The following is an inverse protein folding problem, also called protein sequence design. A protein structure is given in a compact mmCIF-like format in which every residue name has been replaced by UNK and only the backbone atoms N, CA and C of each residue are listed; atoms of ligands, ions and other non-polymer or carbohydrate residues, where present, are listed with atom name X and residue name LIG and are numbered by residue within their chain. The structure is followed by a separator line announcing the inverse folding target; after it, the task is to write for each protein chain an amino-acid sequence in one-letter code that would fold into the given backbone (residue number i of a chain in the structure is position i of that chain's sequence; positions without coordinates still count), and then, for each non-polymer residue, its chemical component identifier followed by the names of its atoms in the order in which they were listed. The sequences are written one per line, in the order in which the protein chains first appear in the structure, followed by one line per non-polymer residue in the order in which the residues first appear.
data_IF_017074579896
#
_entry.id   IF_017074579896
#
_cell.length_a   1.000
_cell.length_b   1.000
_cell.length_c   1.000
_cell.angle_alpha   90.00
_cell.angle_beta   90.00
_cell.angle_gamma   90.00
#
_symmetry.space_group_name_H-M   'P 1'
#
loop_
_entity.id
_entity.type
_entity.pdbx_description
1 polymer ?
2 polymer ?
3 non-polymer ?
4 non-polymer ?
5 non-polymer ?
6 water ?
#
# COMPACT_ATOMS: atom_id res chain seq x y z
N UNK A 1 15.11 7.42 17.86
CA UNK A 1 15.20 7.73 16.40
C UNK A 1 16.63 7.99 15.98
N UNK A 2 17.22 7.02 15.27
CA UNK A 2 18.63 7.10 14.92
C UNK A 2 18.95 8.26 14.01
N UNK A 3 17.94 8.87 13.39
CA UNK A 3 18.16 9.94 12.42
C UNK A 3 17.98 11.30 13.05
N UNK A 4 17.87 11.35 14.38
CA UNK A 4 17.60 12.59 15.07
C UNK A 4 18.67 13.64 14.84
N UNK A 5 19.91 13.22 14.61
CA UNK A 5 21.01 14.20 14.44
C UNK A 5 21.22 14.64 12.98
N UNK A 6 20.50 14.08 12.00
CA UNK A 6 20.69 14.49 10.63
C UNK A 6 19.65 15.54 10.23
N UNK A 7 20.08 16.55 9.46
CA UNK A 7 19.17 17.57 8.95
C UNK A 7 18.03 16.95 8.14
N UNK A 8 16.83 17.53 8.25
CA UNK A 8 15.72 17.07 7.41
C UNK A 8 16.10 17.04 5.94
N UNK A 9 16.72 18.10 5.44
CA UNK A 9 17.02 18.17 4.01
C UNK A 9 18.02 17.09 3.61
N UNK A 10 18.96 16.77 4.51
CA UNK A 10 19.94 15.70 4.24
C UNK A 10 19.27 14.33 4.18
N UNK A 11 18.32 14.08 5.07
CA UNK A 11 17.56 12.82 5.04
C UNK A 11 16.80 12.67 3.73
N UNK A 12 16.20 13.75 3.24
CA UNK A 12 15.47 13.65 1.98
C UNK A 12 16.44 13.39 0.82
N UNK A 13 17.55 14.14 0.78
CA UNK A 13 18.58 13.92 -0.23
C UNK A 13 19.07 12.47 -0.22
N UNK A 14 19.37 11.95 0.97
CA UNK A 14 19.85 10.56 1.07
C UNK A 14 18.77 9.55 0.70
N UNK A 15 17.50 9.85 1.00
CA UNK A 15 16.43 8.98 0.53
C UNK A 15 16.44 8.89 -0.99
N UNK A 16 16.64 10.01 -1.68
CA UNK A 16 16.67 9.96 -3.14
C UNK A 16 17.88 9.18 -3.66
N UNK A 17 19.03 9.35 -3.02
CA UNK A 17 20.23 8.57 -3.36
C UNK A 17 19.99 7.06 -3.14
N UNK A 18 19.42 6.71 -1.99
CA UNK A 18 19.12 5.32 -1.70
C UNK A 18 18.17 4.73 -2.73
N UNK A 19 17.18 5.49 -3.18
CA UNK A 19 16.30 5.01 -4.25
C UNK A 19 17.12 4.71 -5.52
N UNK A 20 18.02 5.60 -5.89
CA UNK A 20 18.85 5.38 -7.07
C UNK A 20 19.71 4.13 -6.93
N UNK A 21 20.17 3.85 -5.72
CA UNK A 21 21.01 2.70 -5.41
C UNK A 21 20.20 1.44 -5.13
N UNK A 22 18.88 1.53 -5.19
CA UNK A 22 17.99 0.42 -4.86
C UNK A 22 18.25 -0.11 -3.45
N UNK A 23 18.55 0.82 -2.53
CA UNK A 23 18.71 0.50 -1.12
C UNK A 23 17.43 0.93 -0.37
N UNK A 24 16.40 0.10 -0.48
CA UNK A 24 15.08 0.56 -0.04
C UNK A 24 14.93 0.52 1.48
N UNK A 25 15.64 -0.37 2.18
CA UNK A 25 15.60 -0.31 3.64
C UNK A 25 16.21 1.01 4.14
N UNK A 26 17.35 1.42 3.58
CA UNK A 26 17.93 2.70 3.91
C UNK A 26 16.96 3.84 3.57
N UNK A 27 16.38 3.79 2.38
CA UNK A 27 15.46 4.82 1.94
C UNK A 27 14.33 4.99 2.94
N UNK A 28 13.74 3.88 3.38
CA UNK A 28 12.67 3.91 4.37
C UNK A 28 13.13 4.52 5.69
N UNK A 29 14.30 4.13 6.18
CA UNK A 29 14.81 4.70 7.42
C UNK A 29 15.05 6.19 7.31
N UNK A 30 15.60 6.65 6.18
CA UNK A 30 15.77 8.10 5.95
C UNK A 30 14.42 8.83 5.96
N UNK A 31 13.42 8.30 5.23
CA UNK A 31 12.11 8.95 5.21
C UNK A 31 11.42 8.90 6.58
N UNK A 32 11.55 7.81 7.33
CA UNK A 32 11.03 7.78 8.70
C UNK A 32 11.66 8.90 9.51
N UNK A 33 12.98 9.05 9.39
CA UNK A 33 13.66 10.13 10.08
C UNK A 33 13.12 11.49 9.68
N UNK A 34 12.86 11.69 8.38
CA UNK A 34 12.30 12.96 7.91
C UNK A 34 10.92 13.21 8.52
N UNK A 35 10.05 12.20 8.51
CA UNK A 35 8.72 12.31 9.12
C UNK A 35 8.84 12.71 10.58
N UNK A 36 9.76 12.11 11.32
CA UNK A 36 9.91 12.36 12.76
C UNK A 36 10.44 13.75 13.05
N UNK A 37 10.90 14.51 12.05
CA UNK A 37 11.20 15.92 12.28
C UNK A 37 9.95 16.71 12.62
N UNK A 38 8.76 16.18 12.35
CA UNK A 38 7.53 16.85 12.78
C UNK A 38 6.88 17.74 11.75
N UNK A 39 7.54 18.07 10.66
CA UNK A 39 6.95 18.91 9.62
C UNK A 39 6.11 18.06 8.65
N UNK A 40 5.07 18.68 8.08
CA UNK A 40 4.32 18.01 7.02
C UNK A 40 5.25 17.66 5.86
N UNK A 41 4.81 16.71 5.03
CA UNK A 41 5.56 16.29 3.85
C UNK A 41 4.98 16.91 2.59
N UNK A 42 5.86 17.27 1.66
CA UNK A 42 5.44 17.74 0.37
C UNK A 42 4.95 16.56 -0.46
N UNK A 44 6.25 15.35 -3.31
CA UNK A 44 7.40 14.49 -3.65
C UNK A 44 7.82 13.66 -2.45
N UNK A 45 7.83 14.29 -1.26
CA UNK A 45 8.27 13.59 -0.06
C UNK A 45 7.28 12.48 0.34
N UNK A 46 5.98 12.72 0.20
CA UNK A 46 5.00 11.67 0.44
C UNK A 46 5.26 10.48 -0.47
N UNK A 47 5.57 10.76 -1.72
CA UNK A 47 5.82 9.67 -2.65
C UNK A 47 7.12 8.94 -2.33
N UNK A 48 8.15 9.65 -1.85
CA UNK A 48 9.37 8.96 -1.42
C UNK A 48 9.07 8.02 -0.25
N UNK A 49 8.26 8.48 0.69
CA UNK A 49 7.91 7.65 1.85
C UNK A 49 7.22 6.39 1.38
N UNK A 50 6.23 6.54 0.48
CA UNK A 50 5.44 5.42 0.03
C UNK A 50 6.26 4.43 -0.77
N UNK A 51 7.08 4.94 -1.69
CA UNK A 51 7.91 4.07 -2.53
C UNK A 51 8.84 3.24 -1.67
N UNK A 52 9.44 3.86 -0.65
CA UNK A 52 10.43 3.15 0.16
C UNK A 52 9.77 1.98 0.90
N UNK A 53 8.70 2.26 1.62
CA UNK A 53 8.09 1.20 2.41
C UNK A 53 7.38 0.19 1.50
N UNK A 54 6.87 0.61 0.34
CA UNK A 54 6.24 -0.37 -0.56
C UNK A 54 7.25 -1.41 -1.01
N UNK A 55 8.45 -0.95 -1.31
CA UNK A 55 9.50 -1.87 -1.72
C UNK A 55 9.92 -2.78 -0.58
N UNK A 56 10.09 -2.23 0.62
CA UNK A 56 10.46 -3.06 1.77
C UNK A 56 9.39 -4.12 2.02
N UNK A 57 8.15 -3.70 2.23
CA UNK A 57 7.11 -4.67 2.57
C UNK A 57 6.87 -5.59 1.39
N UNK A 58 7.11 -5.13 0.17
CA UNK A 58 6.94 -5.99 -0.99
C UNK A 58 7.86 -7.21 -0.95
N UNK A 59 9.13 -6.99 -0.64
CA UNK A 59 10.04 -8.14 -0.48
C UNK A 59 9.58 -9.11 0.61
N UNK A 60 9.03 -8.56 1.69
CA UNK A 60 8.59 -9.40 2.80
C UNK A 60 7.36 -10.19 2.41
N UNK A 61 6.42 -9.55 1.71
CA UNK A 61 5.21 -10.27 1.27
C UNK A 61 5.58 -11.39 0.31
N UNK A 62 6.48 -11.13 -0.65
CA UNK A 62 6.88 -12.16 -1.59
C UNK A 62 7.53 -13.32 -0.87
N UNK A 63 8.39 -13.03 0.11
CA UNK A 63 9.05 -14.09 0.88
C UNK A 63 8.04 -14.87 1.71
N UNK A 64 7.10 -14.17 2.34
CA UNK A 64 6.09 -14.82 3.17
C UNK A 64 5.25 -15.77 2.34
N UNK A 65 4.91 -15.37 1.11
CA UNK A 65 4.08 -16.23 0.27
C UNK A 65 4.84 -17.49 -0.12
N UNK A 66 6.13 -17.34 -0.43
CA UNK A 66 6.95 -18.51 -0.76
C UNK A 66 6.94 -19.49 0.39
N UNK A 67 7.21 -19.00 1.60
CA UNK A 67 7.30 -19.85 2.78
C UNK A 67 5.94 -20.43 3.18
N UNK A 68 4.88 -19.63 3.10
CA UNK A 68 3.55 -20.15 3.43
C UNK A 68 3.16 -21.27 2.46
N UNK A 69 3.56 -21.16 1.19
CA UNK A 69 3.27 -22.22 0.24
C UNK A 69 4.03 -23.49 0.60
N UNK A 70 5.31 -23.37 0.93
CA UNK A 70 6.09 -24.53 1.32
C UNK A 70 5.50 -25.15 2.58
N UNK A 71 5.06 -24.31 3.50
CA UNK A 71 4.49 -24.79 4.76
C UNK A 71 3.25 -25.63 4.48
N UNK A 72 2.36 -25.11 3.64
CA UNK A 72 1.14 -25.84 3.29
C UNK A 72 1.47 -27.19 2.68
N UNK A 73 2.32 -27.21 1.65
CA UNK A 73 2.70 -28.49 1.04
C UNK A 73 3.18 -29.48 2.10
N UNK A 74 3.98 -29.02 3.07
CA UNK A 74 4.48 -29.93 4.09
C UNK A 74 3.40 -30.44 5.02
N UNK A 75 2.18 -29.90 4.91
CA UNK A 75 1.06 -30.34 5.72
C UNK A 75 0.01 -31.12 4.92
N UNK A 76 0.20 -31.26 3.61
CA UNK A 76 -0.72 -32.03 2.80
C UNK A 76 -0.75 -33.48 3.26
N UNK A 77 -1.82 -34.19 2.85
CA UNK A 77 -1.93 -35.63 3.09
C UNK A 77 -0.87 -36.36 2.28
N UNK A 78 0.13 -36.93 2.96
CA UNK A 78 1.20 -37.65 2.32
C UNK A 78 2.57 -36.99 2.39
N UNK A 79 2.71 -35.90 3.15
CA UNK A 79 3.97 -35.19 3.25
C UNK A 79 4.83 -35.76 4.37
N UNK A 80 6.14 -35.74 4.15
CA UNK A 80 7.10 -36.14 5.18
C UNK A 80 7.31 -34.98 6.15
N UNK A 81 7.00 -35.20 7.42
CA UNK A 81 7.24 -34.21 8.46
C UNK A 81 8.69 -33.73 8.42
N UNK A 82 8.87 -32.43 8.19
CA UNK A 82 10.20 -31.83 8.15
C UNK A 82 10.49 -30.96 9.37
N UNK A 83 9.81 -31.22 10.48
CA UNK A 83 10.09 -30.52 11.71
C UNK A 83 9.58 -29.10 11.69
N UNK A 84 9.96 -28.32 12.70
CA UNK A 84 9.34 -27.02 12.90
C UNK A 84 9.93 -25.89 12.06
N UNK A 85 10.92 -26.18 11.20
CA UNK A 85 11.74 -25.10 10.66
C UNK A 85 10.96 -24.20 9.70
N UNK A 86 10.15 -24.79 8.82
CA UNK A 86 9.41 -23.98 7.85
C UNK A 86 8.44 -23.04 8.59
N UNK A 87 7.70 -23.59 9.55
CA UNK A 87 6.78 -22.76 10.32
C UNK A 87 7.54 -21.69 11.08
N UNK A 88 8.66 -22.08 11.71
CA UNK A 88 9.44 -21.13 12.48
C UNK A 88 9.92 -19.99 11.62
N UNK A 89 10.38 -20.29 10.40
CA UNK A 89 10.97 -19.25 9.56
C UNK A 89 9.88 -18.39 8.93
N UNK A 90 8.75 -19.01 8.53
CA UNK A 90 7.60 -18.23 8.11
C UNK A 90 7.16 -17.26 9.22
N UNK A 91 7.12 -17.72 10.46
CA UNK A 91 6.78 -16.85 11.58
C UNK A 91 7.78 -15.72 11.74
N UNK A 92 9.06 -15.98 11.47
CA UNK A 92 10.07 -14.93 11.58
C UNK A 92 9.81 -13.84 10.55
N UNK A 93 9.66 -14.23 9.29
CA UNK A 93 9.36 -13.26 8.23
C UNK A 93 8.06 -12.55 8.53
N UNK A 94 7.02 -13.29 8.94
CA UNK A 94 5.73 -12.69 9.28
C UNK A 94 5.88 -11.61 10.35
N UNK A 95 6.65 -11.88 11.39
CA UNK A 95 6.84 -10.91 12.45
C UNK A 95 7.56 -9.67 11.95
N UNK A 96 8.54 -9.83 11.05
CA UNK A 96 9.26 -8.68 10.52
C UNK A 96 8.34 -7.84 9.65
N UNK A 97 7.51 -8.50 8.86
CA UNK A 97 6.51 -7.82 8.03
C UNK A 97 5.55 -7.01 8.88
N UNK A 98 4.99 -7.65 9.92
CA UNK A 98 4.11 -6.96 10.85
C UNK A 98 4.80 -5.78 11.50
N UNK A 99 6.10 -5.89 11.76
CA UNK A 99 6.80 -4.78 12.38
C UNK A 99 6.91 -3.59 11.45
N UNK A 100 7.11 -3.84 10.16
CA UNK A 100 7.19 -2.76 9.19
C UNK A 100 5.82 -2.10 9.03
N UNK A 101 4.77 -2.91 8.88
CA UNK A 101 3.42 -2.35 8.80
C UNK A 101 3.11 -1.53 10.03
N UNK A 102 3.50 -2.02 11.22
CA UNK A 102 3.25 -1.26 12.44
C UNK A 102 4.03 0.05 12.47
N UNK A 103 5.25 0.07 11.93
CA UNK A 103 6.05 1.29 11.84
C UNK A 103 5.36 2.32 10.95
N UNK A 104 4.89 1.88 9.78
CA UNK A 104 4.22 2.79 8.85
C UNK A 104 2.95 3.34 9.48
N UNK A 105 2.12 2.44 10.05
CA UNK A 105 0.87 2.87 10.65
C UNK A 105 1.13 3.84 11.80
N UNK A 106 2.20 3.61 12.55
CA UNK A 106 2.59 4.54 13.60
C UNK A 106 2.92 5.93 13.07
N UNK A 107 3.66 6.02 11.98
CA UNK A 107 3.95 7.33 11.40
C UNK A 107 2.66 8.00 10.93
N UNK A 108 1.76 7.23 10.30
CA UNK A 108 0.51 7.83 9.83
C UNK A 108 -0.30 8.38 11.00
N UNK A 109 -0.32 7.64 12.10
CA UNK A 109 -1.09 8.01 13.28
C UNK A 109 -0.37 9.04 14.17
N UNK A 110 0.96 9.14 14.07
CA UNK A 110 1.79 10.09 14.83
C UNK A 110 2.81 10.83 13.92
N UNK A 111 2.38 11.83 13.13
CA UNK A 111 1.10 12.48 13.21
C UNK A 111 0.71 12.96 11.80
N UNK A 112 1.07 12.17 10.79
CA UNK A 112 0.84 12.56 9.39
C UNK A 112 -0.64 12.82 9.10
N UNK A 113 -1.51 11.88 9.48
CA UNK A 113 -2.92 12.01 9.11
C UNK A 113 -3.56 13.21 9.80
N UNK A 114 -3.37 13.34 11.12
CA UNK A 114 -4.07 14.42 11.82
C UNK A 114 -3.64 15.81 11.36
N UNK A 115 -2.42 15.96 10.84
CA UNK A 115 -1.98 17.27 10.36
C UNK A 115 -2.29 17.48 8.88
N UNK A 116 -2.86 16.47 8.22
CA UNK A 116 -3.13 16.49 6.77
C UNK A 116 -4.52 17.09 6.55
N UNK A 117 -4.56 18.32 6.07
CA UNK A 117 -5.83 19.00 5.83
C UNK A 117 -6.21 19.08 4.37
N UNK A 118 -5.23 19.17 3.50
CA UNK A 118 -5.53 19.19 2.08
C UNK A 118 -5.95 17.83 1.60
N UNK A 119 -6.85 17.82 0.63
CA UNK A 119 -7.39 16.54 0.17
C UNK A 119 -6.30 15.62 -0.38
N UNK A 120 -5.35 16.18 -1.13
CA UNK A 120 -4.30 15.37 -1.76
C UNK A 120 -3.40 14.71 -0.74
N UNK A 121 -3.16 15.35 0.39
CA UNK A 121 -2.36 14.69 1.43
C UNK A 121 -3.21 13.75 2.28
N UNK A 122 -4.42 14.17 2.63
CA UNK A 122 -5.24 13.34 3.51
C UNK A 122 -5.64 12.04 2.84
N UNK A 123 -6.06 12.10 1.57
CA UNK A 123 -6.40 10.90 0.83
C UNK A 123 -5.18 10.02 0.66
N UNK A 124 -4.02 10.62 0.38
CA UNK A 124 -2.80 9.83 0.20
C UNK A 124 -2.50 9.03 1.46
N UNK A 125 -2.58 9.67 2.63
CA UNK A 125 -2.20 8.99 3.86
C UNK A 125 -3.24 7.96 4.26
N UNK A 126 -4.54 8.24 4.05
CA UNK A 126 -5.58 7.27 4.38
C UNK A 126 -5.50 6.05 3.47
N UNK A 127 -5.19 6.24 2.19
CA UNK A 127 -4.92 5.12 1.31
C UNK A 127 -3.79 4.26 1.86
N UNK A 128 -2.68 4.90 2.27
CA UNK A 128 -1.57 4.15 2.88
C UNK A 128 -2.03 3.35 4.09
N UNK A 129 -2.84 3.96 4.96
CA UNK A 129 -3.34 3.25 6.14
C UNK A 129 -4.14 2.02 5.72
N UNK A 130 -5.01 2.17 4.72
CA UNK A 130 -5.73 1.03 4.17
C UNK A 130 -4.79 -0.06 3.65
N UNK A 131 -3.77 0.35 2.89
CA UNK A 131 -2.81 -0.58 2.30
C UNK A 131 -2.07 -1.38 3.37
N UNK A 132 -1.59 -0.71 4.44
CA UNK A 132 -0.75 -1.44 5.40
C UNK A 132 -1.61 -2.30 6.33
N UNK A 133 -2.85 -1.90 6.62
CA UNK A 133 -3.76 -2.85 7.27
C UNK A 133 -4.07 -4.01 6.33
N UNK A 134 -4.20 -3.76 5.03
CA UNK A 134 -4.43 -4.86 4.11
C UNK A 134 -3.27 -5.86 4.15
N UNK A 135 -2.03 -5.37 4.13
CA UNK A 135 -0.89 -6.28 4.20
C UNK A 135 -0.90 -7.06 5.52
N UNK A 136 -1.29 -6.42 6.60
CA UNK A 136 -1.45 -7.15 7.85
C UNK A 136 -2.55 -8.22 7.70
N UNK A 137 -3.66 -7.88 7.03
CA UNK A 137 -4.74 -8.83 6.89
C UNK A 137 -4.31 -10.06 6.11
N UNK A 138 -3.40 -9.88 5.14
CA UNK A 138 -2.96 -11.00 4.30
C UNK A 138 -2.32 -12.11 5.12
N UNK A 139 -1.77 -11.81 6.29
CA UNK A 139 -1.10 -12.79 7.13
C UNK A 139 -1.84 -13.08 8.41
N UNK A 140 -2.96 -12.42 8.66
CA UNK A 140 -3.68 -12.58 9.92
C UNK A 140 -4.61 -13.79 9.86
N UNK A 141 -5.03 -14.27 11.04
CA UNK A 141 -6.02 -15.36 11.06
C UNK A 141 -7.29 -15.05 11.84
N UNK A 142 -7.22 -14.51 13.06
CA UNK A 142 -8.38 -14.53 13.96
C UNK A 142 -8.99 -13.18 14.27
N UNK A 144 -8.18 -12.26 14.82
CA UNK A 144 -8.40 -10.82 14.71
C UNK A 144 -8.15 -10.29 13.29
N UNK A 145 -8.08 -11.21 12.32
CA UNK A 145 -8.19 -10.83 10.92
C UNK A 145 -9.40 -9.93 10.71
N UNK A 146 -10.53 -10.26 11.36
CA UNK A 146 -11.75 -9.48 11.14
C UNK A 146 -11.56 -8.03 11.54
N UNK A 147 -10.88 -7.79 12.65
CA UNK A 147 -10.69 -6.43 13.13
C UNK A 147 -9.73 -5.68 12.22
N UNK A 148 -8.68 -6.35 11.77
CA UNK A 148 -7.73 -5.74 10.83
C UNK A 148 -8.44 -5.39 9.52
N UNK A 149 -9.24 -6.31 8.99
CA UNK A 149 -9.98 -6.06 7.76
C UNK A 149 -10.88 -4.84 7.90
N UNK A 150 -11.55 -4.71 9.05
CA UNK A 150 -12.43 -3.55 9.19
C UNK A 150 -11.64 -2.26 9.33
N UNK A 151 -10.45 -2.30 9.95
CA UNK A 151 -9.57 -1.12 9.97
C UNK A 151 -9.16 -0.73 8.56
N UNK A 152 -8.77 -1.70 7.71
CA UNK A 152 -8.46 -1.38 6.33
C UNK A 152 -9.66 -0.75 5.63
N UNK A 153 -10.82 -1.41 5.74
CA UNK A 153 -12.03 -0.93 5.08
C UNK A 153 -12.35 0.50 5.51
N UNK A 154 -12.24 0.78 6.80
CA UNK A 154 -12.59 2.09 7.32
C UNK A 154 -11.68 3.17 6.76
N UNK A 155 -10.38 2.88 6.67
CA UNK A 155 -9.44 3.84 6.13
C UNK A 155 -9.72 4.08 4.65
N UNK A 156 -9.86 3.00 3.89
CA UNK A 156 -10.13 3.13 2.47
C UNK A 156 -11.42 3.91 2.23
N UNK A 157 -12.46 3.63 3.03
CA UNK A 157 -13.76 4.27 2.81
C UNK A 157 -13.68 5.76 3.06
N UNK A 158 -12.98 6.17 4.13
CA UNK A 158 -12.84 7.59 4.40
C UNK A 158 -12.05 8.26 3.29
N UNK A 159 -11.01 7.61 2.79
CA UNK A 159 -10.27 8.15 1.66
C UNK A 159 -11.18 8.26 0.44
N UNK A 160 -12.02 7.26 0.19
CA UNK A 160 -12.87 7.30 -0.99
C UNK A 160 -13.85 8.47 -0.89
N UNK A 161 -14.43 8.67 0.30
CA UNK A 161 -15.43 9.74 0.47
C UNK A 161 -14.81 11.11 0.18
N UNK A 162 -13.59 11.34 0.70
CA UNK A 162 -12.91 12.61 0.46
C UNK A 162 -12.55 12.76 -1.01
N UNK A 163 -12.04 11.68 -1.64
CA UNK A 163 -11.59 11.77 -3.02
C UNK A 163 -12.74 12.07 -3.95
N UNK A 164 -13.91 11.49 -3.67
CA UNK A 164 -15.04 11.73 -4.57
C UNK A 164 -15.54 13.14 -4.44
N UNK A 165 -15.46 13.74 -3.26
CA UNK A 165 -15.88 15.12 -3.07
C UNK A 165 -14.86 16.13 -3.59
N UNK A 166 -13.57 15.83 -3.52
CA UNK A 166 -12.53 16.84 -3.64
C UNK A 166 -11.59 16.65 -4.83
N UNK A 167 -11.65 15.54 -5.55
CA UNK A 167 -10.69 15.28 -6.61
C UNK A 167 -11.44 14.91 -7.89
N UNK A 168 -10.88 15.19 -9.05
CA UNK A 168 -11.50 14.74 -10.31
C UNK A 168 -11.34 13.24 -10.48
N UNK A 169 -12.20 12.62 -11.29
CA UNK A 169 -12.12 11.16 -11.43
C UNK A 169 -10.82 10.66 -12.01
N UNK A 170 -10.06 11.52 -12.69
CA UNK A 170 -8.78 11.08 -13.24
C UNK A 170 -7.61 11.36 -12.32
N UNK A 171 -7.84 11.95 -11.17
CA UNK A 171 -6.72 12.21 -10.28
C UNK A 171 -5.98 10.89 -9.99
N UNK A 172 -4.65 10.82 -10.18
CA UNK A 172 -3.95 9.53 -9.97
C UNK A 172 -4.03 8.99 -8.56
N UNK A 173 -4.08 9.85 -7.54
CA UNK A 173 -4.26 9.37 -6.17
C UNK A 173 -5.61 8.70 -6.01
N UNK A 174 -6.66 9.38 -6.48
CA UNK A 174 -8.00 8.81 -6.47
C UNK A 174 -8.05 7.49 -7.22
N UNK A 175 -7.42 7.43 -8.39
CA UNK A 175 -7.44 6.19 -9.17
C UNK A 175 -6.69 5.06 -8.48
N UNK A 176 -5.52 5.34 -7.91
CA UNK A 176 -4.76 4.28 -7.22
C UNK A 176 -5.46 3.82 -5.96
N UNK A 177 -6.14 4.73 -5.27
CA UNK A 177 -6.96 4.36 -4.13
C UNK A 177 -8.05 3.40 -4.55
N UNK A 178 -8.75 3.72 -5.64
CA UNK A 178 -9.85 2.86 -6.08
C UNK A 178 -9.33 1.50 -6.53
N UNK A 179 -8.23 1.47 -7.27
CA UNK A 179 -7.60 0.20 -7.64
C UNK A 179 -7.37 -0.68 -6.42
N UNK A 180 -6.71 -0.10 -5.41
CA UNK A 180 -6.32 -0.88 -4.23
C UNK A 180 -7.52 -1.30 -3.39
N UNK A 181 -8.50 -0.40 -3.22
CA UNK A 181 -9.72 -0.75 -2.49
C UNK A 181 -10.47 -1.86 -3.20
N UNK A 182 -10.45 -1.86 -4.53
CA UNK A 182 -11.12 -2.91 -5.30
C UNK A 182 -10.42 -4.25 -5.08
N UNK A 183 -9.10 -4.23 -5.04
CA UNK A 183 -8.36 -5.47 -4.74
C UNK A 183 -8.62 -5.92 -3.31
N UNK A 184 -8.67 -4.97 -2.35
CA UNK A 184 -9.15 -5.28 -1.01
C UNK A 184 -10.46 -6.06 -1.07
N UNK A 185 -11.46 -5.48 -1.76
CA UNK A 185 -12.75 -6.17 -1.82
C UNK A 185 -12.61 -7.57 -2.36
N UNK A 186 -11.81 -7.75 -3.41
CA UNK A 186 -11.76 -9.04 -4.08
C UNK A 186 -11.03 -10.08 -3.24
N UNK A 187 -9.83 -9.74 -2.78
CA UNK A 187 -8.87 -10.69 -2.17
C UNK A 187 -9.06 -10.84 -0.67
N UNK A 188 -9.47 -9.79 0.01
CA UNK A 188 -9.43 -9.73 1.47
C UNK A 188 -10.82 -9.84 2.07
N UNK A 189 -11.79 -9.12 1.51
CA UNK A 189 -13.14 -9.07 2.04
C UNK A 189 -14.04 -10.12 1.42
N UNK A 190 -13.55 -10.87 0.45
CA UNK A 190 -14.36 -11.88 -0.25
C UNK A 190 -15.65 -11.26 -0.78
N UNK A 191 -15.50 -10.11 -1.46
CA UNK A 191 -16.61 -9.41 -2.11
C UNK A 191 -16.25 -9.14 -3.57
N UNK A 192 -16.10 -10.19 -4.38
CA UNK A 192 -15.70 -9.98 -5.77
C UNK A 192 -16.67 -9.11 -6.54
N UNK A 193 -17.95 -9.14 -6.22
CA UNK A 193 -18.88 -8.30 -6.97
C UNK A 193 -18.66 -6.83 -6.65
N UNK A 194 -18.37 -6.50 -5.39
CA UNK A 194 -18.07 -5.12 -5.04
C UNK A 194 -16.79 -4.68 -5.74
N UNK A 195 -15.80 -5.58 -5.80
CA UNK A 195 -14.52 -5.27 -6.44
C UNK A 195 -14.71 -4.93 -7.91
N UNK A 196 -15.49 -5.74 -8.61
CA UNK A 196 -15.76 -5.53 -10.03
C UNK A 196 -16.54 -4.23 -10.25
N UNK A 197 -17.59 -4.03 -9.47
CA UNK A 197 -18.37 -2.80 -9.58
C UNK A 197 -17.50 -1.56 -9.39
N UNK A 198 -16.68 -1.54 -8.35
CA UNK A 198 -15.85 -0.36 -8.11
C UNK A 198 -14.88 -0.14 -9.25
N UNK A 199 -14.24 -1.21 -9.73
CA UNK A 199 -13.26 -1.06 -10.82
C UNK A 199 -13.92 -0.52 -12.08
N UNK A 200 -15.09 -1.07 -12.44
CA UNK A 200 -15.80 -0.62 -13.64
C UNK A 200 -16.22 0.83 -13.51
N UNK A 201 -16.86 1.18 -12.40
CA UNK A 201 -17.34 2.55 -12.24
C UNK A 201 -16.17 3.52 -12.23
N UNK A 202 -15.07 3.15 -11.56
CA UNK A 202 -13.89 4.00 -11.55
C UNK A 202 -13.34 4.20 -12.96
N UNK A 203 -13.26 3.13 -13.73
CA UNK A 203 -12.70 3.22 -15.07
C UNK A 203 -13.56 4.10 -15.97
N UNK A 204 -14.88 3.90 -15.92
CA UNK A 204 -15.80 4.61 -16.81
C UNK A 204 -15.86 6.10 -16.48
N UNK A 205 -15.84 6.45 -15.20
CA UNK A 205 -15.85 7.87 -14.86
C UNK A 205 -14.53 8.53 -15.20
N UNK A 206 -13.40 7.84 -15.09
CA UNK A 206 -12.15 8.46 -15.52
C UNK A 206 -12.11 8.65 -17.03
N UNK A 207 -12.54 7.65 -17.78
CA UNK A 207 -12.59 7.75 -19.25
C UNK A 207 -13.32 9.05 -19.63
N UNK A 208 -14.43 9.35 -18.95
CA UNK A 208 -15.23 10.51 -19.32
C UNK A 208 -14.61 11.83 -18.90
N UNK A 209 -13.51 11.81 -18.13
CA UNK A 209 -12.85 13.03 -17.66
C UNK A 209 -11.48 13.22 -18.30
N UNK A 210 -11.04 12.28 -19.14
CA UNK A 210 -9.76 12.41 -19.82
C UNK A 210 -9.70 13.66 -20.68
N UNK A 211 -10.83 14.09 -21.21
CA UNK A 211 -10.84 15.18 -22.16
C UNK A 211 -10.36 16.48 -21.51
N UNK A 212 -10.28 16.54 -20.18
CA UNK A 212 -9.85 17.75 -19.51
C UNK A 212 -8.34 17.81 -19.26
N UNK A 213 -7.61 16.75 -19.55
CA UNK A 213 -6.23 16.61 -19.13
C UNK A 213 -5.24 17.07 -20.19
N UNK A 214 -4.09 17.54 -19.73
CA UNK A 214 -2.93 17.74 -20.57
C UNK A 214 -2.37 16.41 -21.03
N UNK A 215 -1.42 16.47 -21.95
CA UNK A 215 -0.71 15.27 -22.37
C UNK A 215 -0.04 14.58 -21.19
N UNK A 216 0.59 15.36 -20.29
CA UNK A 216 1.25 14.77 -19.13
C UNK A 216 0.24 14.10 -18.19
N UNK A 217 -0.83 14.80 -17.85
CA UNK A 217 -1.83 14.25 -16.94
C UNK A 217 -2.52 13.03 -17.55
N UNK A 218 -2.84 13.09 -18.84
CA UNK A 218 -3.42 11.96 -19.57
C UNK A 218 -2.58 10.70 -19.40
N UNK A 219 -1.27 10.80 -19.63
CA UNK A 219 -0.40 9.65 -19.47
C UNK A 219 -0.45 9.11 -18.04
N UNK A 220 -0.51 10.00 -17.04
CA UNK A 220 -0.50 9.53 -15.64
C UNK A 220 -1.78 8.78 -15.30
N UNK A 221 -2.94 9.33 -15.70
CA UNK A 221 -4.21 8.69 -15.39
C UNK A 221 -4.37 7.36 -16.15
N UNK A 222 -4.08 7.37 -17.46
CA UNK A 222 -4.33 6.16 -18.24
C UNK A 222 -3.48 5.00 -17.75
N UNK A 223 -2.32 5.28 -17.16
CA UNK A 223 -1.47 4.22 -16.62
C UNK A 223 -2.21 3.40 -15.56
N UNK A 224 -2.88 4.07 -14.63
CA UNK A 224 -3.56 3.35 -13.55
C UNK A 224 -4.85 2.75 -14.08
N UNK A 225 -5.51 3.42 -15.01
CA UNK A 225 -6.71 2.87 -15.63
C UNK A 225 -6.41 1.51 -16.24
N UNK A 226 -5.23 1.36 -16.85
CA UNK A 226 -4.86 0.08 -17.44
C UNK A 226 -4.77 -1.00 -16.39
N UNK A 227 -4.33 -0.65 -15.18
CA UNK A 227 -4.31 -1.64 -14.10
C UNK A 227 -5.72 -2.06 -13.71
N UNK A 228 -6.66 -1.11 -13.61
CA UNK A 228 -8.06 -1.47 -13.37
C UNK A 228 -8.54 -2.43 -14.45
N UNK A 229 -8.25 -2.11 -15.71
CA UNK A 229 -8.67 -2.98 -16.80
C UNK A 229 -8.01 -4.36 -16.70
N UNK A 230 -6.70 -4.41 -16.39
CA UNK A 230 -6.03 -5.70 -16.21
C UNK A 230 -6.78 -6.56 -15.19
N UNK A 231 -7.14 -5.97 -14.06
CA UNK A 231 -7.83 -6.73 -13.02
C UNK A 231 -9.21 -7.19 -13.50
N UNK A 232 -9.99 -6.28 -14.08
CA UNK A 232 -11.30 -6.65 -14.59
C UNK A 232 -11.22 -7.82 -15.57
N UNK A 233 -10.15 -7.89 -16.37
CA UNK A 233 -9.98 -9.00 -17.30
C UNK A 233 -9.75 -10.31 -16.56
N UNK A 234 -9.03 -10.26 -15.44
CA UNK A 234 -8.85 -11.46 -14.64
C UNK A 234 -10.12 -11.85 -13.92
N UNK A 235 -11.00 -10.89 -13.65
CA UNK A 235 -12.12 -11.11 -12.76
C UNK A 235 -13.42 -11.42 -13.48
N UNK A 236 -13.50 -11.20 -14.79
CA UNK A 236 -14.74 -11.34 -15.55
C UNK A 236 -14.49 -11.99 -16.92
N UNK B 3 -1.21 -12.68 -7.86
CA UNK B 3 -1.38 -11.33 -7.27
C UNK B 3 -2.03 -10.38 -8.28
N UNK B 4 -3.16 -9.80 -7.92
CA UNK B 4 -3.79 -8.80 -8.79
C UNK B 4 -3.02 -7.50 -8.70
N UNK B 5 -3.21 -6.64 -9.69
CA UNK B 5 -2.48 -5.38 -9.77
C UNK B 5 -2.91 -4.42 -8.69
N UNK B 7 -1.53 -0.43 -6.87
CA UNK B 7 -0.81 0.83 -7.17
C UNK B 7 0.68 0.77 -6.79
N UNK B 8 1.55 1.40 -7.60
CA UNK B 8 2.94 1.62 -7.24
C UNK B 8 3.81 0.43 -7.48
N UNK B 9 5.03 0.52 -6.92
CA UNK B 9 6.03 -0.42 -7.15
C UNK B 9 5.59 -1.84 -6.81
N UNK B 10 6.08 -2.71 -7.70
CA UNK B 10 5.95 -4.19 -7.75
C UNK B 10 4.54 -4.57 -8.18
#
# INVERSE_FOLDING_TARGET
GAMGSMERASLIQKAKLAEQAERYEDMAAFMKGAVEKGEELSXEERNLLSVAYKNVVGGQRAAWRVLSSIEQKSNEEGSEEKGPEVREYREKVETELQGVCDTVLGLLDSHLIKEAGDAESRVFYLKMKGDYYRYLAEVATGDDKKRIIDSARSAYQEAMDISKKEMPPTNPIRLGLALNFSVFHYEIANSPEEAISLAKTTFDEAMADLHTLSEDSYKDSTLIMQLLRDNLTLWTADNAGEEGGEAPQEPQS
KLMFKXEGPDSD
#
